data_IF_173125191585
#
_entry.id   IF_173125191585
#
_cell.length_a   1.000
_cell.length_b   1.000
_cell.length_c   1.000
_cell.angle_alpha   90.00
_cell.angle_beta   90.00
_cell.angle_gamma   90.00
#
_symmetry.space_group_name_H-M   'P 1'
#
loop_
_entity.id
_entity.type
_entity.pdbx_description
1 polymer ?
#
# COMPACT_ATOMS: atom_id res chain seq x y z
N UNK A 1 30.82 -1.71 0.22
CA UNK A 1 29.57 -1.54 -0.49
C UNK A 1 28.63 -0.31 -0.49
N UNK A 2 29.16 0.71 -1.12
CA UNK A 2 28.48 2.02 -0.46
C UNK A 2 27.04 1.92 -1.56
N UNK A 3 25.84 2.03 -0.87
CA UNK A 3 24.00 1.92 -1.37
C UNK A 3 23.62 3.23 -1.04
N UNK A 4 23.13 4.05 -2.07
CA UNK A 4 22.20 5.05 -2.00
C UNK A 4 20.41 4.24 -2.11
N UNK A 5 20.16 4.93 -1.14
CA UNK A 5 18.40 5.31 -1.48
C UNK A 5 18.11 6.56 -1.19
N UNK A 6 17.16 6.07 -2.43
CA UNK A 6 16.31 7.45 -3.43
C UNK A 6 14.96 7.36 -2.81
N UNK A 7 14.26 8.03 -1.77
CA UNK A 7 13.29 8.28 -1.09
C UNK A 7 13.06 6.97 0.47
N UNK A 8 12.49 8.37 1.43
CA UNK A 8 12.33 7.89 2.81
C UNK A 8 10.98 7.27 2.95
N UNK A 9 10.10 6.71 1.64
CA UNK A 9 8.88 6.04 2.26
C UNK A 9 9.10 4.39 3.07
N UNK A 10 8.20 3.91 2.85
CA UNK A 10 7.87 2.77 3.66
C UNK A 10 8.61 1.69 2.47
N UNK A 11 8.90 1.49 1.41
CA UNK A 11 10.27 0.51 0.73
C UNK A 11 11.28 1.15 1.01
N UNK A 12 11.55 2.27 0.95
CA UNK A 12 13.00 2.69 1.34
C UNK A 12 13.60 2.52 2.42
N UNK A 13 12.85 2.95 3.68
CA UNK A 13 12.99 2.75 4.96
C UNK A 13 13.06 0.83 5.57
N UNK A 14 12.35 0.10 4.72
CA UNK A 14 12.42 -1.08 5.11
C UNK A 14 13.66 -1.45 4.53
N UNK A 15 13.85 -1.51 3.31
CA UNK A 15 14.99 -1.44 2.70
C UNK A 15 16.31 -0.97 3.46
N UNK A 16 16.63 0.18 4.09
CA UNK A 16 17.27 0.41 4.78
C UNK A 16 17.74 -0.05 6.22
N UNK A 17 16.67 -0.42 6.94
CA UNK A 17 16.06 -1.46 7.97
C UNK A 17 16.77 -2.81 7.25
N UNK A 18 16.59 -3.54 6.58
CA UNK A 18 17.09 -4.75 5.95
C UNK A 18 18.52 -4.79 5.64
N UNK A 19 18.78 -4.22 5.18
CA UNK A 19 20.32 -3.59 4.54
C UNK A 19 21.23 -3.45 6.00
N UNK A 20 20.79 -2.98 6.83
CA UNK A 20 21.53 -2.34 8.38
C UNK A 20 21.26 -3.94 8.82
N UNK A 21 20.29 -4.62 8.99
CA UNK A 21 20.24 -6.45 9.61
C UNK A 21 21.16 -7.67 8.66
N UNK A 22 21.72 -7.16 7.82
CA UNK A 22 22.45 -7.62 6.82
C UNK A 22 24.00 -7.20 7.18
N UNK A 23 24.38 -6.16 7.80
CA UNK A 23 25.11 -5.86 8.38
C UNK A 23 25.74 -4.75 6.78
N UNK A 24 24.91 -4.37 5.59
CA UNK A 24 25.19 -3.75 4.55
C UNK A 24 25.00 -2.74 4.63
N UNK A 25 25.88 -1.15 4.80
CA UNK A 25 26.12 -0.10 5.22
C UNK A 25 24.92 0.68 3.62
N UNK A 26 24.28 1.80 4.15
CA UNK A 26 23.56 2.71 3.44
C UNK A 26 23.19 4.06 3.02
N UNK A 27 22.93 4.72 3.01
CA UNK A 27 22.16 6.27 3.20
C UNK A 27 20.44 6.37 2.66
N UNK A 28 19.95 6.93 3.09
CA UNK A 28 18.54 7.07 2.60
C UNK A 28 18.29 8.59 2.60
N UNK A 29 17.90 9.08 1.17
CA UNK A 29 17.53 10.37 0.65
C UNK A 29 16.15 10.93 0.79
N UNK A 30 15.80 11.67 1.66
CA UNK A 30 14.46 11.92 1.10
C UNK A 30 14.01 13.17 1.17
N UNK A 31 13.02 13.39 0.43
CA UNK A 31 12.88 14.42 -0.42
C UNK A 31 12.15 16.21 0.80
N UNK A 32 11.30 15.49 1.47
CA UNK A 32 10.77 16.26 2.39
C UNK A 32 11.77 16.83 3.36
N UNK A 33 11.25 18.19 4.09
CA UNK A 33 12.52 18.92 4.87
C UNK A 33 12.33 18.43 6.29
N UNK A 34 10.59 17.45 6.65
CA UNK A 34 10.65 17.10 7.74
C UNK A 34 9.45 16.08 7.76
N UNK A 35 9.69 14.73 8.25
CA UNK A 35 8.48 13.48 8.08
C UNK A 35 7.16 14.14 9.09
N UNK A 36 6.32 13.66 8.70
CA UNK A 36 4.61 13.95 9.82
C UNK A 36 4.05 13.16 9.18
N UNK A 37 3.04 12.52 10.65
CA UNK A 37 2.49 11.65 10.66
C UNK A 37 1.20 12.02 9.58
N UNK A 38 1.53 11.47 8.30
CA UNK A 38 -0.07 11.78 7.57
C UNK A 38 -0.35 10.58 6.63
N UNK A 39 -1.71 10.98 6.60
CA UNK A 39 -2.44 9.96 5.36
C UNK A 39 -3.57 9.24 6.46
N UNK A 40 -3.91 8.10 5.38
CA UNK A 40 -5.24 7.74 6.28
C UNK A 40 -5.05 6.39 6.41
N UNK A 41 -5.77 5.19 6.63
CA UNK A 41 -5.98 3.94 7.07
C UNK A 41 -5.04 3.40 6.11
N UNK A 42 -4.14 2.26 6.66
CA UNK A 42 -3.50 1.40 5.97
C UNK A 42 -3.57 -0.56 6.12
N UNK A 43 -3.55 -1.29 5.56
CA UNK A 43 -3.51 -2.26 5.90
C UNK A 43 -2.11 -3.20 5.80
N UNK A 44 -1.31 -3.98 6.45
CA UNK A 44 -0.54 -4.24 6.55
C UNK A 44 -0.99 -5.89 6.51
N UNK A 45 -0.77 -7.04 4.97
CA UNK A 45 -1.22 -8.40 5.00
C UNK A 45 -0.05 -9.19 5.92
N UNK A 46 -0.63 -10.73 5.91
CA UNK A 46 0.51 -11.55 6.79
C UNK A 46 2.09 -11.16 6.04
N UNK A 47 2.28 -11.68 4.86
CA UNK A 47 3.57 -11.72 4.71
C UNK A 47 4.49 -10.41 4.84
N UNK A 48 3.81 -9.26 4.73
CA UNK A 48 4.09 -7.61 5.31
C UNK A 48 5.12 -7.61 6.39
N UNK A 49 3.71 -8.64 7.05
CA UNK A 49 3.95 -8.59 9.32
C UNK A 49 5.10 -9.33 8.97
N UNK A 50 5.10 -10.46 8.13
CA UNK A 50 6.39 -11.39 8.55
C UNK A 50 7.89 -10.63 8.74
N UNK A 51 8.18 -10.14 7.21
CA UNK A 51 9.05 -9.16 7.18
C UNK A 51 9.57 -7.90 8.27
N UNK A 52 8.60 -7.11 8.00
CA UNK A 52 8.42 -6.35 9.57
C UNK A 52 8.59 -6.97 11.14
N UNK A 53 8.03 -8.38 11.42
CA UNK A 53 8.32 -8.91 12.78
C UNK A 53 9.98 -9.10 12.72
N UNK A 54 10.52 -9.70 11.48
CA UNK A 54 11.99 -10.34 11.52
C UNK A 54 12.85 -8.89 11.53
N UNK A 55 12.65 -7.85 11.34
CA UNK A 55 12.89 -6.55 11.66
C UNK A 55 12.64 -5.71 13.38
N UNK A 56 12.18 -6.73 14.00
CA UNK A 56 11.65 -6.72 15.00
C UNK A 56 10.73 -5.81 15.30
N UNK A 57 9.77 -5.63 14.82
CA UNK A 57 8.70 -3.85 14.35
C UNK A 57 7.40 -4.61 14.45
N UNK A 58 7.03 -5.93 14.17
CA UNK A 58 5.77 -6.75 14.34
C UNK A 58 5.15 -6.55 15.45
N UNK A 59 5.64 -6.34 16.87
CA UNK A 59 4.62 -5.99 17.90
C UNK A 59 4.09 -4.79 18.09
N UNK A 60 5.04 -3.76 18.08
CA UNK A 60 5.03 -2.39 18.20
C UNK A 60 4.01 -1.75 17.10
N UNK A 61 4.08 -2.73 15.97
CA UNK A 61 2.75 -2.30 14.51
C UNK A 61 1.62 -2.73 15.10
N UNK A 62 1.19 -4.30 15.85
CA UNK A 62 -0.02 -4.44 16.46
C UNK A 62 -0.65 -3.68 17.44
N UNK A 63 0.46 -3.25 18.04
CA UNK A 63 -0.10 -2.36 19.29
C UNK A 63 -0.38 -1.06 19.23
N UNK A 64 0.01 -0.25 17.91
CA UNK A 64 -0.85 1.09 17.52
C UNK A 64 -1.41 1.02 16.42
N UNK A 65 -1.80 -0.42 15.76
CA UNK A 65 -3.23 -0.72 15.06
C UNK A 65 -4.44 -1.75 15.52
N UNK A 66 -5.10 -2.19 14.58
CA UNK A 66 -6.00 -3.54 15.19
C UNK A 66 -5.34 -4.91 14.26
N UNK A 67 -5.55 -5.40 15.33
CA UNK A 67 -5.80 -7.03 14.30
C UNK A 67 -6.78 -6.89 14.02
N UNK A 68 -7.14 -7.22 12.58
CA UNK A 68 -7.71 -7.50 11.83
C UNK A 68 -8.29 -9.33 12.07
N UNK A 69 -9.88 -9.56 12.66
CA UNK A 69 -10.27 -10.44 12.87
C UNK A 69 -10.80 -11.47 11.71
N UNK A 70 -11.87 -10.22 10.64
CA UNK A 70 -12.47 -10.80 9.70
C UNK A 70 -11.93 -10.02 8.30
N UNK A 71 -12.80 -10.58 7.17
CA UNK A 71 -13.09 -9.65 6.10
C UNK A 71 -14.67 -10.13 5.88
N UNK A 72 -15.33 -9.33 5.53
CA UNK A 72 -16.65 -9.04 5.38
C UNK A 72 -17.35 -8.13 4.10
N UNK A 73 -17.40 -9.29 3.23
CA UNK A 73 -18.26 -8.45 1.85
C UNK A 73 -19.90 -8.28 1.64
N UNK A 74 -21.03 -7.31 1.88
CA UNK A 74 -21.29 -6.93 1.79
C UNK A 74 -21.84 -6.47 0.30
N UNK A 75 -23.30 -6.37 -0.15
CA UNK A 75 -23.98 -5.77 -1.14
C UNK A 75 -24.01 -3.86 -1.28
N UNK A 76 -24.83 -3.39 -1.78
CA UNK A 76 -25.34 -2.16 -1.10
C UNK A 76 -26.41 -1.96 -0.45
N UNK A 77 -27.00 -3.24 -0.53
CA UNK A 77 -27.87 -2.98 0.92
C UNK A 77 -27.61 -3.45 2.56
N UNK A 78 -26.30 -3.93 3.06
CA UNK A 78 -25.62 -4.53 3.74
C UNK A 78 -26.25 -5.40 3.91
N UNK A 79 -26.60 -6.64 3.05
CA UNK A 79 -26.76 -8.07 3.33
C UNK A 79 -25.57 -8.73 3.34
N UNK A 80 -24.88 -9.68 4.17
CA UNK A 80 -23.73 -10.51 3.90
C UNK A 80 -23.43 -11.51 2.90
N UNK A 81 -22.41 -11.07 1.69
CA UNK A 81 -22.42 -11.98 0.29
C UNK A 81 -21.11 -13.21 1.19
N UNK A 82 -20.13 -12.97 2.26
CA UNK A 82 -19.32 -13.60 2.42
C UNK A 82 -18.36 -12.89 3.23
N UNK A 83 -17.88 -14.57 4.34
CA UNK A 83 -17.23 -13.94 5.76
C UNK A 83 -16.01 -14.91 5.39
N UNK A 84 -14.76 -14.18 5.47
CA UNK A 84 -13.84 -15.02 6.10
C UNK A 84 -12.63 -14.76 7.39
N UNK A 85 -12.17 -15.54 8.15
CA UNK A 85 -10.84 -15.03 9.28
C UNK A 85 -9.84 -14.37 7.90
N UNK A 86 -9.19 -13.46 9.39
CA UNK A 86 -7.85 -12.73 8.87
C UNK A 86 -6.81 -13.13 9.64
N UNK A 87 -5.43 -12.84 9.07
CA UNK A 87 -4.26 -12.48 9.76
C UNK A 87 -4.11 -13.77 10.95
N UNK A 88 -3.86 -14.10 11.84
CA UNK A 88 -3.66 -15.36 13.07
C UNK A 88 -4.80 -15.79 13.55
N UNK A 89 -6.10 -15.24 13.34
CA UNK A 89 -7.30 -16.04 13.20
C UNK A 89 -8.22 -16.81 12.28
N UNK A 90 -7.37 -16.67 11.03
CA UNK A 90 -7.09 -17.70 9.71
C UNK A 90 -6.19 -18.41 9.78
N UNK A 91 -5.10 -18.68 10.59
CA UNK A 91 -4.06 -19.65 11.00
C UNK A 91 -2.60 -18.82 10.28
N UNK A 92 -2.34 -18.22 10.05
CA UNK A 92 -1.71 -17.44 9.46
C UNK A 92 -1.07 -17.14 10.83
N UNK A 93 1.24 -17.46 10.98
CA UNK A 93 1.61 -17.32 12.05
C UNK A 93 1.59 -15.64 12.68
N UNK A 94 0.94 -14.70 11.22
CA UNK A 94 1.11 -13.16 11.52
C UNK A 94 0.14 -12.67 11.34
N UNK A 95 0.21 -11.34 12.43
CA UNK A 95 -1.43 -10.25 12.38
C UNK A 95 -1.52 -10.05 10.63
N UNK A 96 -2.96 -9.72 10.58
CA UNK A 96 -3.10 -8.41 9.87
C UNK A 96 -3.69 -7.45 10.27
N UNK A 97 -3.05 -6.25 10.25
CA UNK A 97 -3.15 -5.33 11.10
C UNK A 97 -3.44 -3.98 10.11
N UNK A 98 -4.96 -3.06 10.21
CA UNK A 98 -5.32 -1.99 10.10
C UNK A 98 -4.15 -1.07 11.00
N UNK A 99 -3.86 0.01 10.48
CA UNK A 99 -2.79 1.03 11.07
C UNK A 99 -2.86 2.60 10.35
N UNK A 100 -2.88 3.24 11.15
CA UNK A 100 -2.77 4.66 10.56
C UNK A 100 -1.43 4.58 9.51
N UNK A 101 -1.62 5.30 8.53
CA UNK A 101 -0.12 5.33 7.39
C UNK A 101 0.92 5.79 7.97
N UNK A 102 0.41 7.40 8.72
CA UNK A 102 1.29 8.21 9.08
C UNK A 102 2.16 7.01 10.02
N UNK A 103 1.67 6.65 11.40
CA UNK A 103 2.14 5.76 12.06
C UNK A 103 2.91 4.83 12.06
N UNK A 104 2.80 4.17 10.55
CA UNK A 104 3.49 3.14 9.99
C UNK A 104 4.77 3.72 9.47
N UNK A 105 4.88 4.75 9.19
CA UNK A 105 5.76 5.68 8.16
C UNK A 105 6.76 6.25 9.40
N UNK A 106 6.67 6.33 10.25
CA UNK A 106 6.75 6.97 11.36
C UNK A 106 7.89 5.82 12.26
N UNK A 107 6.73 4.72 12.48
CA UNK A 107 7.85 3.54 12.99
C UNK A 107 9.15 3.36 12.31
N UNK A 108 8.85 3.18 10.72
CA UNK A 108 9.85 2.87 10.00
C UNK A 108 10.86 3.71 10.32
N UNK A 109 10.81 5.41 10.19
CA UNK A 109 11.34 6.59 10.39
C UNK A 109 12.56 5.87 11.58
N UNK A 110 11.48 6.09 12.75
CA UNK A 110 12.28 6.25 13.94
C UNK A 110 13.04 4.91 14.40
N UNK A 111 13.18 3.76 13.99
CA UNK A 111 13.48 3.15 13.89
C UNK A 111 15.14 2.69 12.62
N UNK A 112 14.87 3.52 11.88
CA UNK A 112 15.81 3.61 10.66
C UNK A 112 16.48 4.98 11.34
N UNK A 113 16.26 6.05 11.76
CA UNK A 113 16.93 7.33 12.38
C UNK A 113 18.23 6.05 13.82
N UNK A 114 17.39 5.13 14.79
CA UNK A 114 18.06 5.04 16.14
C UNK A 114 19.11 3.82 15.46
N UNK A 115 19.21 3.39 14.29
CA UNK A 115 19.63 2.00 14.01
C UNK A 115 21.11 2.54 12.99
N UNK A 116 20.60 3.37 11.90
CA UNK A 116 21.34 3.62 11.06
C UNK A 116 22.10 4.72 11.40
N UNK A 117 21.41 6.30 12.42
CA UNK A 117 22.05 7.25 12.58
C UNK A 117 21.23 8.26 11.79
N UNK A 118 21.43 9.46 12.06
CA UNK A 118 20.28 10.98 11.54
C UNK A 118 21.35 11.23 9.98
N UNK A 119 22.90 10.59 10.58
CA UNK A 119 24.04 11.00 9.24
C UNK A 119 23.67 9.94 8.27
N UNK A 120 23.07 9.29 8.60
CA UNK A 120 22.95 8.22 7.14
C UNK A 120 21.05 8.46 6.65
N UNK A 121 20.10 9.05 7.47
CA UNK A 121 18.99 9.37 6.97
C UNK A 121 18.71 10.49 6.62
N UNK A 122 18.68 11.47 5.88
CA UNK A 122 18.72 12.24 5.69
C UNK A 122 17.47 12.88 4.48
N UNK A 123 16.85 14.26 4.93
CA UNK A 123 15.83 14.79 4.71
C UNK A 123 16.24 15.85 3.86
N UNK A 124 15.23 16.62 3.28
CA UNK A 124 15.24 17.97 2.15
C UNK A 124 16.34 17.75 0.85
N UNK A 125 16.10 15.95 0.37
CA UNK A 125 17.20 15.37 -0.55
C UNK A 125 16.77 15.67 -1.59
N UNK A 126 16.18 16.56 -2.45
CA UNK A 126 14.78 15.94 -3.48
C UNK A 126 16.08 15.78 -4.67
N UNK A 127 15.91 14.34 -5.25
CA UNK A 127 16.35 13.77 -6.62
C UNK A 127 16.17 14.40 -7.70
N UNK A 128 17.37 14.97 -8.35
CA UNK A 128 17.39 15.94 -9.60
C UNK A 128 17.91 15.13 -10.69
N UNK A 129 18.51 14.24 -10.64
CA UNK A 129 18.96 13.80 -11.63
C UNK A 129 20.55 12.55 -11.18
N UNK A 130 20.96 12.04 -12.38
CA UNK A 130 22.49 11.10 -12.07
C UNK A 130 23.00 10.61 -12.94
N UNK A 131 24.56 10.38 -12.82
CA UNK A 131 25.33 9.85 -13.83
C UNK A 131 25.44 8.74 -13.23
N UNK A 132 26.04 7.71 -14.42
CA UNK A 132 26.63 6.45 -13.91
C UNK A 132 27.79 6.30 -14.88
N UNK A 133 28.81 5.46 -14.08
CA UNK A 133 29.91 4.85 -14.81
C UNK A 133 29.98 2.98 -14.15
N UNK A 134 30.52 2.23 -14.67
CA UNK A 134 30.52 1.26 -14.97
C UNK A 134 31.20 0.56 -13.68
N UNK A 135 31.74 1.77 -12.35
CA UNK A 135 32.36 1.40 -11.12
C UNK A 135 31.47 2.43 -10.51
N UNK A 136 30.69 3.81 -10.77
CA UNK A 136 29.79 3.87 -9.70
C UNK A 136 28.85 5.33 -10.37
N UNK A 137 27.57 5.29 -9.42
CA UNK A 137 26.40 5.92 -9.99
C UNK A 137 26.64 7.55 -8.60
N UNK A 138 26.34 8.40 -9.69
CA UNK A 138 26.54 9.89 -8.93
C UNK A 138 25.04 10.71 -8.89
N UNK A 139 24.39 11.05 -7.51
CA UNK A 139 23.41 11.43 -7.62
C UNK A 139 23.23 12.79 -7.68
N UNK A 140 22.23 13.15 -7.94
CA UNK A 140 22.01 14.92 -7.90
C UNK A 140 21.25 14.92 -6.88
N UNK A 141 21.36 15.97 -5.91
CA UNK A 141 20.06 16.67 -5.09
C UNK A 141 20.27 18.16 -4.95
N UNK A 142 18.38 18.23 -4.38
CA UNK A 142 18.35 19.60 -4.13
C UNK A 142 17.60 19.56 -3.23
N UNK A 143 17.95 20.87 -2.22
CA UNK A 143 17.20 21.46 -0.50
C UNK A 143 15.76 21.84 -1.50
N UNK A 144 14.81 20.71 -1.12
CA UNK A 144 13.05 21.07 -1.19
C UNK A 144 12.51 22.48 -0.72
N UNK A 145 13.00 22.63 0.56
CA UNK A 145 12.72 24.13 1.35
C UNK A 145 13.29 25.38 0.85
N UNK A 146 14.69 24.84 0.16
CA UNK A 146 15.69 26.20 -0.40
C UNK A 146 15.51 26.26 -1.77
N UNK A 147 15.37 25.40 -2.36
CA UNK A 147 15.26 24.94 -4.02
C UNK A 147 17.20 24.65 -4.28
N UNK A 148 18.09 25.12 -3.74
CA UNK A 148 19.39 25.13 -3.63
C UNK A 148 20.03 23.90 -3.92
N UNK A 149 21.00 23.97 -4.65
CA UNK A 149 22.07 22.51 -5.32
C UNK A 149 22.08 22.28 -3.53
N UNK A 150 22.57 20.90 -3.32
CA UNK A 150 23.11 20.19 -2.63
C UNK A 150 24.49 19.28 -3.38
N UNK A 151 25.71 19.27 -2.68
CA UNK A 151 26.49 18.27 -2.97
C UNK A 151 26.56 17.15 -3.46
N UNK A 152 26.54 16.74 -4.76
CA UNK A 152 26.43 14.95 -5.33
C UNK A 152 27.03 13.87 -4.71
N UNK A 153 26.36 13.11 -4.78
CA UNK A 153 26.29 11.87 -3.39
C UNK A 153 27.19 10.84 -5.00
N UNK A 154 28.04 10.26 -4.40
CA UNK A 154 28.98 8.73 -5.18
C UNK A 154 28.44 7.81 -4.35
N UNK A 155 28.19 6.56 -4.93
CA UNK A 155 27.67 5.80 -4.46
C UNK A 155 28.36 4.35 -5.38
N UNK A 156 28.33 3.10 -4.45
CA UNK A 156 28.71 1.76 -5.57
C UNK A 156 27.11 1.29 -6.36
N UNK A 157 26.11 1.75 -6.02
CA UNK A 157 24.49 1.40 -6.70
C UNK A 157 23.60 2.70 -5.92
N UNK A 158 22.25 2.50 -6.64
CA UNK A 158 21.26 3.52 -6.28
C UNK A 158 20.01 2.55 -6.30
N UNK A 159 19.17 2.61 -5.73
CA UNK A 159 18.49 1.99 -4.97
C UNK A 159 16.90 3.10 -5.34
N UNK A 160 15.95 3.20 -6.37
CA UNK A 160 15.21 4.16 -6.94
C UNK A 160 13.65 3.43 -5.53
N UNK A 161 13.33 4.19 -4.31
CA UNK A 161 12.47 4.14 -3.74
C UNK A 161 11.42 5.30 -3.59
N UNK A 162 11.46 6.23 -4.61
CA UNK A 162 10.82 7.69 -5.07
C UNK A 162 9.42 7.73 -5.00
N UNK A 163 8.71 6.30 -4.97
CA UNK A 163 7.49 5.99 -5.40
C UNK A 163 6.82 6.34 -6.99
N UNK A 164 5.63 6.44 -6.75
CA UNK A 164 4.66 6.68 -7.82
C UNK A 164 5.05 7.49 -9.26
N UNK A 165 5.29 8.72 -8.27
CA UNK A 165 6.21 9.69 -9.44
C UNK A 165 7.62 9.43 -9.45
N UNK A 166 8.35 8.30 -9.65
CA UNK A 166 9.47 8.35 -9.62
C UNK A 166 10.24 9.08 -10.45
N UNK A 167 11.14 9.65 -10.14
CA UNK A 167 12.01 10.73 -10.93
C UNK A 167 13.01 10.12 -11.75
N UNK A 168 13.31 9.09 -10.98
CA UNK A 168 14.52 7.95 -11.13
C UNK A 168 13.90 7.12 -12.64
N UNK A 169 12.68 6.26 -12.39
CA UNK A 169 12.05 6.16 -13.87
C UNK A 169 12.03 7.17 -14.71
N UNK A 170 11.31 7.74 -14.75
CA UNK A 170 11.65 8.82 -16.04
C UNK A 170 12.74 8.70 -16.44
N UNK A 171 13.70 9.29 -16.19
CA UNK A 171 15.25 8.60 -16.64
C UNK A 171 15.21 7.78 -17.57
N UNK A 172 14.73 6.36 -17.61
CA UNK A 172 14.98 5.44 -17.91
C UNK A 172 13.59 5.04 -18.84
N UNK A 173 12.22 5.72 -18.71
CA UNK A 173 11.41 5.32 -18.94
C UNK A 173 10.37 6.98 -19.31
N UNK A 174 10.80 8.05 -20.45
CA UNK A 174 10.80 9.08 -20.35
C UNK A 174 8.90 9.50 -20.68
N UNK A 175 8.62 8.23 -21.26
CA UNK A 175 7.08 8.16 -21.64
C UNK A 175 6.20 7.65 -21.10
N UNK A 176 6.80 7.15 -19.99
CA UNK A 176 5.72 6.15 -19.14
C UNK A 176 4.62 6.47 -17.88
N UNK A 177 3.57 7.10 -18.46
CA UNK A 177 2.45 8.03 -18.10
C UNK A 177 1.85 7.03 -17.29
N UNK A 178 0.90 7.64 -16.14
CA UNK A 178 0.07 7.14 -15.10
C UNK A 178 -0.93 6.71 -15.78
N UNK A 179 -1.64 5.46 -15.37
CA UNK A 179 -3.07 5.03 -16.38
C UNK A 179 -3.99 5.48 -15.47
N UNK A 180 -4.96 6.16 -15.76
CA UNK A 180 -6.27 6.10 -15.29
C UNK A 180 -7.54 5.33 -15.55
N UNK A 181 -7.90 4.76 -14.50
CA UNK A 181 -9.10 3.48 -14.83
C UNK A 181 -10.26 3.89 -14.94
N UNK A 182 -10.41 5.47 -14.79
CA UNK A 182 -12.14 5.74 -15.03
C UNK A 182 -12.45 5.33 -13.25
N UNK A 183 -11.71 5.43 -12.12
CA UNK A 183 -12.19 5.34 -10.81
C UNK A 183 -11.80 6.32 -9.92
N UNK A 184 -12.34 6.92 -9.51
CA UNK A 184 -12.68 8.23 -8.36
C UNK A 184 -12.89 7.69 -7.04
N UNK A 185 -11.45 7.79 -6.10
CA UNK A 185 -12.09 8.05 -4.81
C UNK A 185 -11.61 8.43 -3.95
N UNK A 186 -12.41 8.42 -2.98
CA UNK A 186 -12.56 9.47 -1.63
C UNK A 186 -11.82 8.86 -0.30
N UNK A 187 -11.19 9.09 0.42
CA UNK A 187 -10.92 8.51 1.35
C UNK A 187 -11.24 9.57 2.67
N UNK A 188 -11.22 8.84 3.64
CA UNK A 188 -11.46 9.79 5.27
C UNK A 188 -11.10 8.74 6.66
N UNK A 189 -11.10 9.62 7.47
CA UNK A 189 -10.88 8.60 9.23
C UNK A 189 -11.55 9.20 9.85
N UNK A 190 -12.28 8.68 10.78
CA UNK A 190 -14.18 9.23 11.28
C UNK A 190 -13.63 8.11 12.54
N UNK A 191 -13.80 9.40 13.66
CA UNK A 191 -14.16 8.74 14.97
C UNK A 191 -15.27 8.15 15.36
N UNK A 192 -15.88 6.93 15.78
CA UNK A 192 -16.99 6.64 16.03
C UNK A 192 -17.00 5.10 16.66
N UNK A 193 -18.23 4.72 17.14
CA UNK A 193 -18.25 3.50 17.92
C UNK A 193 -18.03 2.54 16.85
N UNK A 194 -16.92 0.85 17.63
CA UNK A 194 -16.64 0.12 16.70
C UNK A 194 -18.21 -0.67 16.35
N UNK A 195 -17.90 -0.80 15.25
CA UNK A 195 -19.07 -1.84 14.23
C UNK A 195 -18.60 -3.52 14.27
N UNK A 196 -19.32 -4.20 13.89
CA UNK A 196 -19.73 -5.81 13.59
C UNK A 196 -18.95 -6.05 15.03
N UNK A 197 -17.74 -6.63 14.46
CA UNK A 197 -16.54 -7.42 15.52
C UNK A 197 -15.83 -6.09 16.50
N UNK A 198 -15.72 -4.69 15.62
CA UNK A 198 -14.85 -3.88 16.14
C UNK A 198 -13.45 -4.23 15.30
N UNK A 199 -13.33 -5.41 14.84
CA UNK A 199 -11.59 -5.68 14.45
C UNK A 199 -12.62 -5.88 12.29
N UNK A 200 -13.45 -5.97 12.07
CA UNK A 200 -14.06 -6.21 10.64
C UNK A 200 -13.21 -5.30 9.61
N UNK A 201 -12.63 -5.54 8.63
CA UNK A 201 -12.39 -4.94 7.22
C UNK A 201 -13.66 -5.33 6.22
N UNK A 202 -14.05 -4.66 6.00
CA UNK A 202 -15.21 -4.18 5.21
C UNK A 202 -15.40 -3.96 4.13
N UNK A 203 -16.11 -4.65 3.00
CA UNK A 203 -15.88 -4.10 1.31
C UNK A 203 -17.52 -3.88 1.43
N UNK A 204 -18.08 -3.20 1.42
CA UNK A 204 -19.61 -3.46 0.51
C UNK A 204 -19.79 -2.46 -0.68
N UNK A 205 -20.92 -3.01 -1.75
CA UNK A 205 -21.00 -2.80 -3.15
C UNK A 205 -19.73 -2.85 -3.78
N UNK A 206 -20.44 -2.43 -4.87
CA UNK A 206 -19.72 -2.87 -6.03
C UNK A 206 -18.97 -1.08 -6.98
N UNK A 207 -18.25 -0.96 -7.70
CA UNK A 207 -17.73 -0.02 -8.33
C UNK A 207 -18.83 0.72 -9.38
N UNK A 208 -19.64 -0.38 -9.93
CA UNK A 208 -20.91 0.29 -10.56
C UNK A 208 -21.95 0.62 -10.05
N UNK A 209 -22.28 0.58 -8.59
CA UNK A 209 -23.31 0.98 -7.45
C UNK A 209 -22.58 1.76 -6.03
N UNK A 210 -21.42 2.01 -6.43
CA UNK A 210 -20.72 2.86 -5.31
C UNK A 210 -19.88 1.44 -4.89
N UNK A 211 -18.68 1.85 -4.18
CA UNK A 211 -17.68 0.96 -3.22
C UNK A 211 -17.26 1.29 -2.29
N UNK A 212 -17.43 0.58 -1.05
CA UNK A 212 -16.63 1.30 0.27
C UNK A 212 -16.33 0.01 0.90
N UNK A 213 -15.09 0.69 1.19
CA UNK A 213 -14.06 -0.15 2.45
C UNK A 213 -14.02 0.68 3.85
N UNK A 214 -13.98 -0.04 4.45
CA UNK A 214 -14.20 0.54 5.59
C UNK A 214 -13.36 -0.72 6.93
N UNK A 215 -12.28 -0.11 7.96
CA UNK A 215 -11.72 -0.94 8.76
C UNK A 215 -10.89 0.12 9.92
N UNK A 216 -10.99 -0.63 11.18
CA UNK A 216 -10.86 0.18 12.19
C UNK A 216 -8.89 0.60 12.20
N UNK A 217 -8.22 1.75 12.54
CA UNK A 217 -6.92 1.80 12.18
C UNK A 217 -6.54 2.20 14.03
N UNK A 218 -7.25 2.22 14.81
CA UNK A 218 -6.81 3.08 16.20
C UNK A 218 -8.02 2.19 17.22
N UNK A 219 -7.65 1.63 17.99
CA UNK A 219 -8.89 1.51 19.40
C UNK A 219 -8.72 2.57 20.07
N UNK A 220 -10.15 2.62 20.86
CA UNK A 220 -9.56 3.64 21.97
C UNK A 220 -9.63 4.94 21.91
N UNK A 221 -9.59 5.54 21.03
CA UNK A 221 -9.23 7.16 20.81
C UNK A 221 -9.21 8.12 21.59
N UNK A 222 -10.20 8.02 22.54
CA UNK A 222 -10.66 8.43 23.61
C UNK A 222 -10.90 8.69 24.76
N UNK A 223 -10.60 6.84 25.42
CA UNK A 223 -11.13 6.60 26.75
C UNK A 223 -12.18 6.42 26.49
N UNK A 224 -13.53 6.14 25.51
CA UNK A 224 -14.83 5.66 25.70
C UNK A 224 -15.22 4.88 24.59
N UNK A 225 -14.23 4.23 24.61
CA UNK A 225 -14.36 2.85 23.90
C UNK A 225 -14.78 3.51 22.20
N UNK A 226 -14.21 4.57 21.32
CA UNK A 226 -14.23 4.79 19.94
C UNK A 226 -13.32 4.60 19.36
N UNK A 227 -13.21 3.96 18.17
CA UNK A 227 -12.35 3.67 17.33
C UNK A 227 -11.88 4.28 16.22
N UNK A 228 -10.84 4.92 15.54
CA UNK A 228 -10.55 5.84 14.63
C UNK A 228 -10.68 4.38 13.52
N UNK A 229 -11.79 5.05 12.70
CA UNK A 229 -12.22 3.88 11.39
C UNK A 229 -11.78 5.17 10.11
N UNK A 230 -11.00 3.74 9.14
CA UNK A 230 -10.57 4.29 8.11
C UNK A 230 -11.29 3.96 6.80
N UNK A 231 -12.50 5.08 6.35
CA UNK A 231 -12.95 4.55 4.74
C UNK A 231 -12.49 5.26 3.69
N UNK A 232 -12.70 3.82 2.54
CA UNK A 232 -12.71 5.10 1.12
C UNK A 232 -13.81 4.23 0.18
N UNK A 233 -14.41 5.02 -0.27
CA UNK A 233 -15.18 4.93 -1.16
C UNK A 233 -14.38 5.05 -2.62
N UNK A 234 -15.05 4.19 -3.49
CA UNK A 234 -14.89 3.97 -4.81
C UNK A 234 -15.94 4.30 -6.27
N UNK A 235 -15.99 5.36 -6.78
CA UNK A 235 -16.79 5.39 -7.94
C UNK A 235 -16.31 5.51 -9.30
N UNK A 236 -17.42 4.57 -10.11
CA UNK A 236 -16.66 4.62 -11.75
C UNK A 236 -17.55 6.44 -12.32
N UNK A 237 -15.77 7.28 -12.78
CA UNK A 237 -16.08 8.51 -12.90
C UNK A 237 -15.11 8.66 -14.10
N UNK A 238 -16.10 9.56 -15.30
CA UNK A 238 -14.45 9.43 -16.63
C UNK A 238 -14.02 10.94 -15.97
N UNK A 239 -12.75 10.78 -16.27
CA UNK A 239 -11.83 12.19 -15.88
C UNK A 239 -11.54 12.10 -14.40
N UNK A 240 -10.36 12.40 -14.30
CA UNK A 240 -9.90 13.14 -13.17
C UNK A 240 -8.93 13.91 -13.87
N UNK A 241 -8.50 15.24 -13.02
CA UNK A 241 -7.28 16.42 -13.29
C UNK A 241 -5.76 15.57 -12.60
N UNK A 242 -4.90 15.37 -13.34
CA UNK A 242 -3.73 15.03 -13.28
C UNK A 242 -2.98 16.18 -12.10
N UNK A 243 -2.34 15.64 -11.76
CA UNK A 243 -1.61 16.15 -10.69
C UNK A 243 -1.57 17.06 -9.09
N UNK A 244 -2.95 16.60 -9.02
CA UNK A 244 -3.09 17.04 -7.02
C UNK A 244 -3.34 15.79 -6.11
N UNK A 245 -2.56 15.32 -5.48
CA UNK A 245 -2.19 14.09 -4.74
C UNK A 245 -2.67 14.60 -3.15
N UNK A 246 -3.03 15.69 -2.98
CA UNK A 246 -3.01 16.29 -1.66
C UNK A 246 -4.57 17.25 -1.90
N UNK A 247 -5.16 16.74 -3.19
CA UNK A 247 -6.32 17.25 -3.07
C UNK A 247 -7.62 16.86 -2.41
N UNK A 248 -8.35 18.03 -1.63
CA UNK A 248 -9.36 17.88 -0.61
C UNK A 248 -10.19 17.72 -1.28
N UNK A 249 -11.29 16.36 -1.79
CA UNK A 249 -12.15 16.19 -1.47
C UNK A 249 -13.92 16.59 -1.03
N UNK A 250 -14.57 17.03 -1.76
CA UNK A 250 -15.76 17.87 -1.80
C UNK A 250 -16.91 16.47 -1.09
N UNK A 251 -17.61 16.54 -0.28
CA UNK A 251 -18.42 15.52 -0.20
C UNK A 251 -19.53 15.47 -1.09
N UNK A 252 -19.82 16.92 -1.05
CA UNK A 252 -20.94 16.80 -2.88
C UNK A 252 -20.83 16.41 -3.80
N UNK A 253 -19.56 15.54 -3.92
CA UNK A 253 -19.31 15.28 -4.92
C UNK A 253 -19.51 13.27 -5.22
N UNK A 254 -19.61 12.91 -3.83
CA UNK A 254 -20.17 11.50 -4.25
C UNK A 254 -20.90 11.08 -2.84
N UNK A 255 -21.66 12.08 -1.73
CA UNK A 255 -22.17 11.73 -1.03
C UNK A 255 -23.91 11.17 -1.15
N UNK A 256 -24.24 11.27 -2.06
CA UNK A 256 -25.34 11.08 -2.83
C UNK A 256 -25.56 9.56 -3.62
N UNK A 257 -24.38 9.34 -3.81
CA UNK A 257 -24.66 7.53 -3.77
C UNK A 257 -24.77 6.89 -2.72
N UNK A 258 -24.48 7.05 -1.73
CA UNK A 258 -24.14 6.27 -0.17
C UNK A 258 -25.91 7.19 0.58
N UNK A 259 -26.47 7.96 0.04
CA UNK A 259 -27.77 8.66 0.52
C UNK A 259 -28.79 7.27 1.31
N UNK A 260 -28.98 6.36 0.82
CA UNK A 260 -29.64 5.41 1.13
C UNK A 260 -29.08 3.92 1.89
N UNK A 261 -27.31 4.06 1.86
CA UNK A 261 -26.66 3.02 2.79
C UNK A 261 -26.99 3.09 4.17
N UNK A 262 -28.23 2.56 4.63
CA UNK A 262 -28.78 2.63 6.19
C UNK A 262 -28.32 1.29 6.53
N UNK A 263 -27.23 0.60 6.81
CA UNK A 263 -27.62 -0.62 7.38
C UNK A 263 -27.85 -0.98 9.10
N UNK A 264 -28.42 -2.26 9.09
CA UNK A 264 -28.56 -2.67 10.77
C UNK A 264 -27.23 -2.34 11.29
N UNK A 265 -26.31 -2.14 11.48
CA UNK A 265 -24.95 -2.29 11.77
C UNK A 265 -23.81 -1.13 11.71
N UNK A 266 -24.39 -0.46 10.76
CA UNK A 266 -23.74 1.32 10.26
C UNK A 266 -24.63 2.30 9.15
N UNK A 267 -24.44 3.24 9.53
CA UNK A 267 -25.17 4.82 8.69
C UNK A 267 -23.73 5.00 7.85
N UNK A 268 -23.32 4.05 6.68
CA UNK A 268 -22.77 4.87 6.18
C UNK A 268 -22.39 6.37 5.80
N UNK A 269 -23.51 7.19 5.19
CA UNK A 269 -23.92 8.45 5.36
C UNK A 269 -23.44 9.47 6.50
N UNK A 270 -23.75 8.89 7.31
CA UNK A 270 -23.17 9.23 9.33
C UNK A 270 -21.29 9.51 9.36
N UNK A 271 -21.11 8.01 8.46
CA UNK A 271 -19.40 7.92 8.93
C UNK A 271 -18.84 8.95 8.33
N UNK A 272 -19.28 9.14 7.06
CA UNK A 272 -18.07 9.89 5.67
C UNK A 272 -18.59 11.22 6.36
N UNK A 273 -20.03 12.05 6.55
CA UNK A 273 -19.84 13.26 7.10
C UNK A 273 -19.45 13.72 8.66
N UNK A 274 -19.01 12.55 9.18
CA UNK A 274 -18.13 13.30 10.42
C UNK A 274 -16.68 13.11 9.96
N UNK A 275 -16.61 13.21 9.35
CA UNK A 275 -14.71 13.26 9.03
C UNK A 275 -14.16 14.19 8.54
N UNK A 276 -13.27 14.72 9.30
CA UNK A 276 -12.77 16.27 9.88
C UNK A 276 -11.84 16.64 8.27
N UNK A 277 -11.42 15.66 7.38
CA UNK A 277 -11.28 15.78 6.09
C UNK A 277 -11.30 14.51 4.74
N UNK A 278 -11.50 15.28 4.38
CA UNK A 278 -11.77 13.94 3.15
C UNK A 278 -10.96 14.72 1.93
N UNK A 279 -10.21 13.06 1.37
CA UNK A 279 -8.84 13.66 0.33
C UNK A 279 -9.85 12.60 -1.14
N UNK A 280 -9.14 13.30 -2.09
CA UNK A 280 -9.86 12.94 -3.19
C UNK A 280 -8.34 11.79 -3.84
N UNK A 281 -8.30 11.00 -4.25
CA UNK A 281 -7.56 10.56 -4.97
C UNK A 281 -8.14 9.68 -6.55
N UNK A 282 -7.31 9.59 -7.61
CA UNK A 282 -8.16 9.17 -8.49
C UNK A 282 -7.14 7.31 -8.26
N UNK A 283 -7.86 6.66 -9.30
CA UNK A 283 -6.99 5.34 -8.93
C UNK A 283 -6.39 5.18 -9.98
N UNK A 284 -4.88 5.34 -10.24
CA UNK A 284 -4.10 5.35 -10.94
C UNK A 284 -2.91 4.14 -10.83
N UNK A 285 -2.25 3.34 -11.55
CA UNK A 285 -1.21 2.63 -11.58
C UNK A 285 -0.54 3.04 -13.01
N UNK A 286 0.62 2.35 -13.05
CA UNK A 286 1.70 1.80 -14.47
C UNK A 286 1.35 1.03 -15.60
N UNK A 287 1.74 -0.25 -16.39
CA UNK A 287 1.97 -0.77 -16.82
C UNK A 287 3.34 -1.23 -16.26
N UNK A 288 3.43 -3.15 -15.70
CA UNK A 288 4.33 -3.66 -15.70
C UNK A 288 5.48 -3.41 -16.94
N UNK A 289 6.79 -2.91 -16.72
CA UNK A 289 7.71 -2.77 -17.00
C UNK A 289 8.89 -4.21 -17.18
N UNK A 290 9.39 -4.63 -18.21
CA UNK A 290 10.59 -5.65 -18.47
C UNK A 290 11.78 -5.44 -17.71
N UNK A 291 12.48 -3.79 -17.68
CA UNK A 291 13.35 -3.77 -16.67
C UNK A 291 13.36 -2.75 -15.52
N UNK A 292 14.29 -3.58 -14.49
CA UNK A 292 13.77 -2.35 -13.32
C UNK A 292 15.43 -2.22 -13.51
N UNK A 293 15.92 -2.69 -13.93
CA UNK A 293 18.38 -2.82 -13.43
C UNK A 293 18.86 -2.20 -14.44
N UNK A 294 19.42 -1.04 -14.29
CA UNK A 294 20.05 -0.11 -15.82
C UNK A 294 21.52 0.31 -14.71
N UNK A 295 22.21 -0.59 -15.07
CA UNK A 295 23.84 -0.97 -14.56
C UNK A 295 23.58 -1.07 -13.37
N UNK A 296 24.19 -0.02 -12.59
CA UNK A 296 24.10 0.30 -11.39
C UNK A 296 23.05 1.09 -10.28
N UNK A 297 21.67 1.32 -10.87
CA UNK A 297 20.51 1.38 -10.59
C UNK A 297 19.06 0.41 -10.56
N UNK A 298 18.49 0.79 -9.59
CA UNK A 298 17.44 -0.52 -9.78
C UNK A 298 15.87 0.38 -9.10
N UNK A 299 15.05 -0.32 -9.73
CA UNK A 299 13.85 0.63 -8.98
C UNK A 299 13.29 -0.26 -7.69
N UNK A 300 12.93 0.03 -6.66
CA UNK A 300 11.91 -0.92 -5.75
C UNK A 300 10.46 -0.14 -5.46
N UNK A 301 9.32 -0.83 -5.39
CA UNK A 301 8.16 -0.73 -4.61
C UNK A 301 7.34 0.34 -5.98
N UNK A 302 6.71 0.78 -5.28
CA UNK A 302 5.81 1.80 -6.43
C UNK A 302 6.58 2.90 -7.30
N UNK A 303 8.10 3.01 -7.42
CA UNK A 303 8.89 3.21 -8.53
C UNK A 303 8.95 1.98 -9.61
N UNK A 304 8.83 0.77 -9.33
CA UNK A 304 9.31 -0.33 -10.22
C UNK A 304 7.73 -0.92 -10.14
N UNK A 305 6.46 -1.01 -9.47
CA UNK A 305 5.63 -1.43 -9.93
C UNK A 305 3.93 -0.70 -9.36
N UNK A 306 3.92 0.40 -9.23
CA UNK A 306 2.86 0.92 -8.77
C UNK A 306 1.34 0.45 -9.14
N UNK A 307 0.85 0.14 -8.20
CA UNK A 307 -0.50 -0.59 -8.57
C UNK A 307 -1.67 0.39 -7.59
N UNK A 308 -2.57 -0.17 -8.22
CA UNK A 308 -4.22 -0.02 -7.53
C UNK A 308 -4.68 -0.38 -6.38
N UNK A 309 -4.68 0.34 -5.40
CA UNK A 309 -4.97 0.12 -3.96
C UNK A 309 -5.67 -0.88 -3.57
N UNK A 310 -6.48 -1.99 -4.77
CA UNK A 310 -7.95 -2.72 -4.97
C UNK A 310 -7.32 -3.80 -3.54
N UNK A 311 -5.86 -4.32 -3.59
CA UNK A 311 -5.79 -5.33 -2.96
C UNK A 311 -4.70 -5.21 -1.55
N UNK A 312 -4.51 -3.90 -0.74
CA UNK A 312 -3.92 -3.77 0.12
C UNK A 312 -2.13 -4.07 -0.24
N UNK A 313 -1.86 -4.17 -1.51
CA UNK A 313 -0.93 -4.97 -1.52
C UNK A 313 0.48 -4.24 -1.96
N UNK A 314 0.11 -3.24 -2.10
CA UNK A 314 1.63 -1.80 -2.59
C UNK A 314 2.54 -2.05 -1.45
N UNK A 315 2.39 -1.60 -0.46
CA UNK A 315 3.31 -1.45 0.67
C UNK A 315 4.06 -2.99 0.82
N UNK A 316 2.97 -3.99 0.83
CA UNK A 316 3.42 -5.37 0.92
C UNK A 316 4.11 -5.74 0.07
N UNK A 317 4.06 -5.60 -0.77
CA UNK A 317 5.42 -5.63 -2.21
C UNK A 317 6.81 -5.01 -2.00
N UNK A 318 6.23 -3.71 -2.25
CA UNK A 318 7.47 -3.18 -1.37
C UNK A 318 8.46 -3.56 -0.17
N UNK A 319 7.97 -4.05 0.65
CA UNK A 319 8.42 -4.42 1.96
C UNK A 319 9.35 -5.93 1.76
N UNK A 320 8.55 -6.43 0.88
CA UNK A 320 8.99 -7.81 0.04
C UNK A 320 10.38 -7.84 -0.81
N UNK A 321 10.03 -6.75 -1.22
CA UNK A 321 11.51 -6.31 -2.07
C UNK A 321 12.28 -5.83 -1.82
N UNK A 322 12.10 -4.94 -0.34
CA UNK A 322 13.30 -4.37 0.32
C UNK A 322 13.69 -5.89 0.87
N UNK A 323 13.30 -6.94 1.17
CA UNK A 323 14.08 -8.12 1.60
C UNK A 323 14.76 -8.64 0.93
N UNK A 324 14.20 -9.03 -0.24
CA UNK A 324 14.68 -9.66 -1.54
C UNK A 324 15.85 -9.44 -2.33
N UNK A 325 15.48 -8.12 -2.30
CA UNK A 325 17.27 -7.30 -2.62
C UNK A 325 18.23 -6.94 -1.47
N UNK A 326 18.06 -6.69 -0.71
CA UNK A 326 19.02 -6.94 0.78
C UNK A 326 19.49 -8.44 0.94
N UNK A 327 19.05 -9.66 0.97
CA UNK A 327 19.20 -10.81 0.20
C UNK A 327 20.58 -11.25 -0.36
N UNK A 328 20.35 -10.68 -2.09
CA UNK A 328 20.96 -10.66 -3.04
C UNK A 328 22.21 -10.23 -2.91
N UNK A 329 21.94 -9.11 -2.32
CA UNK A 329 23.01 -7.73 -1.57
C UNK A 329 23.99 -8.93 -0.98
N UNK A 330 23.22 -9.44 -0.01
CA UNK A 330 24.23 -10.24 1.16
C UNK A 330 24.77 -11.28 0.41
N UNK A 331 24.53 -11.70 -0.68
CA UNK A 331 25.11 -13.00 -1.46
C UNK A 331 26.54 -12.67 -1.44
N UNK A 332 27.31 -11.27 -1.63
CA UNK A 332 28.74 -11.24 -1.85
C UNK A 332 29.00 -11.04 -3.49
N UNK A 333 27.92 -11.23 -4.10
CA UNK A 333 28.17 -11.07 -5.86
C UNK A 333 28.09 -9.78 -6.01
N UNK A 334 28.46 -9.73 -7.39
CA UNK A 334 29.18 -8.23 -8.00
C UNK A 334 27.66 -7.63 -7.85
N UNK A 335 27.78 -6.21 -7.87
CA UNK A 335 26.58 -5.28 -7.36
C UNK A 335 25.65 -5.68 -8.08
N UNK A 336 25.52 -5.22 -9.18
CA UNK A 336 24.84 -5.16 -10.81
C UNK A 336 24.37 -6.57 -10.96
N UNK A 337 25.10 -7.42 -10.81
CA UNK A 337 24.20 -8.97 -10.48
C UNK A 337 23.33 -8.78 -9.52
N UNK A 338 24.17 -8.60 -8.57
CA UNK A 338 22.47 -9.08 -7.38
C UNK A 338 21.35 -8.17 -7.87
N UNK A 339 21.59 -6.84 -8.04
CA UNK A 339 20.62 -6.11 -8.71
C UNK A 339 19.15 -6.98 -10.04
N UNK A 340 20.46 -7.58 -10.92
CA UNK A 340 19.05 -8.10 -12.13
C UNK A 340 19.09 -9.34 -11.52
N UNK A 341 19.38 -10.00 -10.24
CA UNK A 341 18.75 -11.13 -9.53
C UNK A 341 17.84 -10.75 -8.86
N UNK A 342 17.39 -9.66 -8.17
CA UNK A 342 16.59 -9.38 -7.45
C UNK A 342 15.10 -9.21 -8.40
N UNK A 343 15.56 -8.55 -9.90
CA UNK A 343 14.25 -7.72 -10.54
C UNK A 343 14.03 -9.69 -11.23
N UNK A 344 14.94 -10.52 -11.55
CA UNK A 344 14.23 -11.50 -12.12
C UNK A 344 13.49 -12.32 -11.05
N UNK A 345 13.74 -12.36 -9.39
CA UNK A 345 12.94 -12.67 -8.71
C UNK A 345 11.20 -11.95 -8.65
N UNK A 346 11.85 -10.95 -8.72
CA UNK A 346 10.60 -9.77 -8.50
C UNK A 346 9.69 -9.20 -9.04
N UNK A 347 10.16 -9.02 -10.74
CA UNK A 347 9.45 -8.55 -11.89
C UNK A 347 8.16 -9.20 -12.13
N UNK A 348 8.02 -10.16 -12.52
CA UNK A 348 7.29 -11.28 -13.09
C UNK A 348 5.92 -11.60 -11.66
N UNK A 349 6.60 -11.72 -10.84
CA UNK A 349 5.40 -11.89 -9.28
C UNK A 349 4.67 -10.53 -9.64
N UNK A 350 5.40 -9.12 -9.17
CA UNK A 350 4.37 -7.77 -8.64
C UNK A 350 4.12 -7.49 -10.17
N UNK A 351 4.52 -7.65 -11.46
CA UNK A 351 3.20 -7.47 -12.51
C UNK A 351 2.25 -8.33 -12.44
N UNK A 352 2.17 -9.55 -12.17
CA UNK A 352 0.90 -10.46 -12.20
C UNK A 352 0.23 -9.66 -10.95
N UNK A 353 0.33 -9.08 -9.93
CA UNK A 353 -0.47 -8.70 -9.28
C UNK A 353 -1.13 -7.20 -9.74
N UNK A 354 -0.11 -6.33 -10.19
CA UNK A 354 -1.11 -5.22 -10.90
C UNK A 354 -1.94 -5.86 -11.63
N UNK A 355 -1.79 -7.03 -12.84
CA UNK A 355 -2.91 -7.13 -13.64
C UNK A 355 -3.77 -7.75 -12.88
N UNK A 356 -3.77 -8.57 -11.69
CA UNK A 356 -4.72 -9.09 -10.95
C UNK A 356 -6.03 -7.72 -10.01
N UNK A 357 -4.72 -6.64 -9.51
CA UNK A 357 -5.75 -5.48 -9.21
C UNK A 357 -6.90 -5.16 -9.76
N UNK A 358 -6.30 -4.82 -11.45
CA UNK A 358 -7.35 -4.68 -12.81
C UNK A 358 -8.09 -5.51 -12.77
N UNK A 359 -8.10 -6.60 -12.89
CA UNK A 359 -9.22 -7.64 -13.58
C UNK A 359 -9.92 -8.27 -12.27
N UNK A 360 -9.44 -9.08 -11.21
CA UNK A 360 -9.68 -9.63 -10.39
C UNK A 360 -9.65 -9.20 -8.77
N UNK A 361 -9.82 -7.84 -8.30
CA UNK A 361 -9.49 -7.60 -7.36
C UNK A 361 -10.24 -8.12 -6.00
N UNK A 362 -9.90 -8.24 -4.88
CA UNK A 362 -10.50 -9.25 -3.68
C UNK A 362 -12.19 -8.72 -4.08
N UNK A 363 -12.80 -7.48 -4.27
CA UNK A 363 -13.72 -7.11 -4.17
C UNK A 363 -14.62 -7.86 -5.39
N UNK A 364 -14.19 -8.29 -6.81
CA UNK A 364 -14.41 -9.06 -7.14
C UNK A 364 -15.86 -10.13 -6.92
N UNK A 365 -15.64 -10.62 -5.36
CA UNK A 365 -16.96 -11.35 -5.27
C UNK A 365 -18.04 -10.22 -5.14
N UNK A 366 -18.64 -9.21 -4.88
CA UNK A 366 -19.65 -8.39 -4.73
C UNK A 366 -19.71 -8.56 -6.30
N UNK A 367 -19.30 -8.24 -7.26
CA UNK A 367 -19.76 -7.78 -8.41
C UNK A 367 -20.11 -9.49 -8.98
N UNK A 368 -19.45 -10.11 -8.91
CA UNK A 368 -20.17 -11.75 -9.31
C UNK A 368 -20.91 -11.76 -8.64
N UNK A 369 -21.73 -11.71 -7.48
CA UNK A 369 -23.02 -11.72 -7.47
C UNK A 369 -23.71 -10.81 -7.16
N UNK A 370 -23.92 -9.42 -7.43
CA UNK A 370 -24.77 -8.93 -8.49
C UNK A 370 -25.10 -9.21 -9.61
N UNK A 371 -23.75 -9.61 -10.63
CA UNK A 371 -23.96 -10.28 -11.78
C UNK A 371 -24.69 -11.46 -11.79
N UNK A 372 -25.02 -12.30 -10.87
CA UNK A 372 -25.57 -13.34 -10.78
C UNK A 372 -27.49 -13.35 -10.49
N UNK A 373 -27.31 -12.10 -8.88
CA UNK A 373 -28.89 -11.47 -8.48
C UNK A 373 -29.72 -10.08 -8.84
N UNK A 374 -28.62 -9.55 -9.75
CA UNK A 374 -28.83 -8.32 -10.15
C UNK A 374 -28.60 -6.93 -9.07
N UNK A 375 -29.17 -5.63 -9.14
CA UNK A 375 -28.97 -4.60 -8.15
C UNK A 375 -30.02 -4.84 -7.65
N UNK A 376 -29.92 -6.22 -6.63
CA UNK A 376 -31.37 -6.18 -5.79
C UNK A 376 -31.06 -6.87 -4.56
N UNK A 377 -31.86 -6.46 -3.49
CA UNK A 377 -31.87 -7.48 -2.04
C UNK A 377 -32.01 -8.95 -2.67
N UNK A 378 -31.62 -10.11 -1.78
CA UNK A 378 -31.57 -11.03 -2.26
C UNK A 378 -31.97 -11.63 -1.29
N UNK A 379 -33.26 -12.87 -0.95
CA UNK A 379 -33.76 -13.91 0.39
C UNK A 379 -32.76 -14.95 0.79
N UNK A 380 -32.37 -15.53 -0.21
CA UNK A 380 -31.14 -16.17 0.17
C UNK A 380 -30.56 -16.61 -0.99
N UNK A 381 -28.84 -16.09 -0.72
CA UNK A 381 -28.10 -16.04 -1.53
C UNK A 381 -27.64 -17.91 -2.22
N UNK A 382 -27.62 -18.85 -1.50
CA UNK A 382 -27.36 -20.12 -1.91
C UNK A 382 -28.09 -20.51 -2.96
N UNK A 383 -28.97 -19.70 -3.25
CA UNK A 383 -29.60 -20.30 -4.48
C UNK A 383 -28.97 -19.85 -6.10
N UNK A 384 -28.03 -18.92 -5.58
CA UNK A 384 -27.67 -18.10 -7.06
C UNK A 384 -25.55 -18.54 -6.60
N UNK A 385 -24.96 -18.89 -5.96
CA UNK A 385 -23.80 -19.29 -5.40
C UNK A 385 -23.83 -19.79 -4.02
N UNK A 386 -22.73 -20.68 -4.45
CA UNK A 386 -22.32 -21.51 -3.37
C UNK A 386 -21.29 -20.59 -2.37
N UNK A 387 -21.50 -20.81 -1.13
CA UNK A 387 -20.22 -20.40 -0.04
C UNK A 387 -18.76 -20.88 -0.47
N UNK A 388 -18.70 -22.43 -0.82
CA UNK A 388 -17.36 -22.52 -1.36
C UNK A 388 -16.78 -21.88 -2.78
N UNK A 389 -17.64 -21.51 -3.78
CA UNK A 389 -17.61 -20.54 -4.66
C UNK A 389 -17.08 -19.69 -4.42
N UNK A 390 -17.35 -18.72 -3.26
CA UNK A 390 -17.37 -17.20 -3.19
C UNK A 390 -15.60 -18.07 -2.36
N UNK A 391 -15.43 -18.82 -1.54
CA UNK A 391 -14.21 -18.98 -0.74
C UNK A 391 -12.67 -19.15 -2.08
N UNK A 392 -13.14 -19.71 -2.94
CA UNK A 392 -12.22 -20.22 -3.83
C UNK A 392 -11.71 -18.94 -5.07
N UNK A 393 -12.86 -17.94 -4.67
CA UNK A 393 -12.70 -16.75 -5.89
C UNK A 393 -11.65 -15.62 -4.73
N UNK A 394 -11.85 -15.72 -3.03
CA UNK A 394 -11.24 -15.30 -2.29
C UNK A 394 -9.96 -15.77 -2.41
N UNK A 395 -9.77 -16.96 -2.38
CA UNK A 395 -8.26 -17.88 -2.37
C UNK A 395 -7.68 -17.67 -3.58
N UNK A 396 -8.08 -17.50 -5.04
CA UNK A 396 -7.15 -17.12 -6.19
C UNK A 396 -6.76 -15.50 -5.92
N UNK A 397 -6.99 -14.62 -5.23
CA UNK A 397 -6.09 -13.52 -5.49
C UNK A 397 -5.20 -13.71 -4.36
N UNK A 398 -5.56 -14.56 -3.28
CA UNK A 398 -4.48 -14.79 -2.45
C UNK A 398 -3.45 -15.64 -2.83
N UNK A 399 -3.29 -16.24 -3.58
CA UNK A 399 -2.26 -16.99 -4.45
C UNK A 399 -1.84 -16.01 -5.57
N UNK A 400 -2.56 -15.57 -5.93
CA UNK A 400 -1.66 -14.29 -6.62
C UNK A 400 -0.91 -13.15 -6.45
N UNK A 401 -1.43 -12.72 -4.95
CA UNK A 401 -0.58 -11.96 -4.45
C UNK A 401 0.39 -12.27 -3.50
N UNK A 402 0.54 -13.56 -3.43
CA UNK A 402 1.91 -13.93 -3.12
C UNK A 402 1.53 -14.31 -1.38
N UNK A 403 0.18 -14.02 -0.79
CA UNK A 403 0.34 -14.28 0.33
C UNK A 403 -1.07 -15.51 1.17
N UNK A 404 -1.34 -16.25 -0.04
CA UNK A 404 -1.88 -17.70 0.28
C UNK A 404 -1.24 -18.10 2.06
N UNK A 405 -2.32 -19.27 2.81
CA UNK A 405 -1.32 -19.32 3.95
C UNK A 405 -0.32 -20.07 3.94
N UNK A 406 0.56 -21.28 2.51
CA UNK A 406 1.02 -21.84 2.40
C UNK A 406 2.40 -21.29 1.77
N UNK A 407 2.37 -19.77 1.82
CA UNK A 407 3.30 -19.02 1.28
C UNK A 407 3.93 -18.01 2.23
N UNK A 408 2.90 -18.07 3.35
CA UNK A 408 3.45 -17.21 4.61
C UNK A 408 4.23 -17.96 5.90
N UNK A 409 3.68 -19.30 5.98
CA UNK A 409 4.21 -19.98 6.92
C UNK A 409 5.77 -20.49 6.91
#
# INVERSE_FOLDING_TARGET
MDIAIVGGGIGGLALALTLHQRGLPCRVYEAVPAVKELGVGITLLPHAMRELTALGLGESLVRQGIENRDSRFFNRFGQLIYDEPRGRFAGYPFAEVGIHRGRLHLTLWNAAMTRLGGERVLTDHQFVGLDQTDRRVTLHFRSSAMGAPRAPVEADIAIACDGVNSLVRRLFYPHDELRFVGINTWRGVTRARPCLTGRSYVRAGSIQTGNIVIYPIIDDVDGEGHQLINWTTQVAQPGYERNDWNKRGRLEDFIHIYASWKFDWLDVPDLIRRSDVIFEYPMVDKDPVDRWTFGRVTLLGDAAHPMYPRGSNGAAQAIIDARVLADRLAEGVDAPAALRAYEAARSGVTARVVLANRQHPPDYIIRRVEELVGDTPFDDLGRYISRDELGRLSDEYKRVAGFARKDVG
#
